data_IF_989293582537
#
_entry.id   IF_989293582537
#
_cell.length_a   1.000
_cell.length_b   1.000
_cell.length_c   1.000
_cell.angle_alpha   90.00
_cell.angle_beta   90.00
_cell.angle_gamma   90.00
#
_symmetry.space_group_name_H-M   'P 1'
#
loop_
_entity.id
_entity.type
_entity.pdbx_description
1 polymer ?
#
# COMPACT_ATOMS: atom_id res chain seq x y z
N UNK A 1 -2.00 -7.85 -18.56
CA UNK A 1 -3.12 -7.61 -16.98
C UNK A 1 -1.80 -7.36 -15.96
N UNK A 2 -2.09 -6.04 -15.39
CA UNK A 2 -1.24 -6.33 -13.52
C UNK A 2 -2.33 -7.37 -12.74
N UNK A 3 -1.46 -8.67 -12.36
CA UNK A 3 -2.02 -9.20 -11.60
C UNK A 3 -1.72 -8.61 -9.97
N UNK A 4 -3.05 -9.00 -9.49
CA UNK A 4 -2.89 -8.59 -7.97
C UNK A 4 -2.30 -9.49 -7.64
N UNK A 5 -1.25 -9.71 -5.85
CA UNK A 5 -1.14 -10.16 -5.48
C UNK A 5 -1.20 -9.75 -3.70
N UNK A 6 -1.75 -10.58 -2.75
CA UNK A 6 -1.78 -10.51 -1.15
C UNK A 6 -0.12 -10.74 -0.89
N UNK A 7 0.22 -9.33 -0.80
CA UNK A 7 1.14 -9.18 0.02
C UNK A 7 1.31 -9.09 1.67
N UNK A 8 2.19 -9.75 2.68
CA UNK A 8 2.26 -9.22 4.11
C UNK A 8 3.08 -7.54 4.33
N UNK A 9 2.23 -7.26 5.12
CA UNK A 9 1.60 -5.42 5.55
C UNK A 9 3.77 -5.00 5.93
N UNK A 10 4.06 -5.94 6.68
CA UNK A 10 5.43 -5.93 7.35
C UNK A 10 6.85 -6.29 6.06
N UNK A 11 6.56 -6.95 4.78
CA UNK A 11 7.20 -7.18 4.20
C UNK A 11 7.34 -5.40 3.11
N UNK A 12 6.35 -4.57 3.03
CA UNK A 12 6.52 -3.69 2.81
C UNK A 12 7.15 -1.91 3.10
N UNK A 13 8.14 -2.05 2.67
CA UNK A 13 9.33 -0.68 2.83
C UNK A 13 8.63 0.60 1.97
N UNK A 14 8.34 1.37 3.07
CA UNK A 14 7.59 2.63 2.52
C UNK A 14 9.37 3.91 2.54
N UNK A 15 9.02 4.27 1.26
CA UNK A 15 10.27 5.13 1.47
C UNK A 15 10.33 6.64 2.06
N UNK A 16 11.35 7.15 3.01
CA UNK A 16 11.25 8.09 4.21
C UNK A 16 10.56 9.65 3.02
N UNK A 17 10.76 9.78 1.95
CA UNK A 17 9.89 10.56 1.13
C UNK A 17 8.76 10.48 1.22
N UNK A 18 8.40 9.38 0.74
CA UNK A 18 7.05 9.00 0.70
C UNK A 18 5.60 9.73 2.31
N UNK A 19 6.47 8.82 3.51
CA UNK A 19 6.10 8.93 4.76
C UNK A 19 6.00 10.49 5.07
N UNK A 20 6.64 11.46 4.58
CA UNK A 20 6.21 12.95 4.97
C UNK A 20 5.03 13.52 3.74
N UNK A 21 4.38 12.69 3.17
CA UNK A 21 3.42 13.04 2.30
C UNK A 21 1.78 12.67 2.86
N UNK A 22 1.85 11.14 4.08
CA UNK A 22 0.91 11.32 4.76
C UNK A 22 0.06 12.27 5.11
N UNK A 23 -1.54 11.56 5.12
CA UNK A 23 -2.68 12.87 5.74
C UNK A 23 -3.23 12.08 6.51
N UNK A 24 -2.49 11.66 7.81
CA UNK A 24 -3.40 11.25 9.27
C UNK A 24 -4.99 10.95 8.99
N UNK A 25 -5.70 11.76 8.67
CA UNK A 25 -6.94 12.29 8.47
C UNK A 25 -7.42 11.34 7.46
N UNK A 26 -6.78 12.00 5.84
CA UNK A 26 -7.41 11.16 4.92
C UNK A 26 -6.95 9.65 5.28
N UNK A 27 -6.33 9.25 5.84
CA UNK A 27 -6.02 7.53 6.02
C UNK A 27 -6.87 7.27 6.78
N UNK A 28 -7.37 7.57 7.46
CA UNK A 28 -8.53 7.44 8.56
C UNK A 28 -9.91 7.44 7.79
N UNK A 29 -10.37 8.11 7.44
CA UNK A 29 -11.37 8.11 6.38
C UNK A 29 -11.32 7.20 5.28
N UNK A 30 -10.53 7.08 4.85
CA UNK A 30 -9.94 5.70 4.04
C UNK A 30 -10.31 4.33 4.59
N UNK A 31 -9.42 4.34 6.07
CA UNK A 31 -10.27 2.63 6.78
C UNK A 31 -11.92 2.71 7.02
N UNK A 32 -12.39 3.71 6.94
CA UNK A 32 -13.59 3.96 7.26
C UNK A 32 -14.39 2.98 5.97
N UNK A 33 -14.37 3.88 4.67
CA UNK A 33 -14.73 3.34 3.87
C UNK A 33 -14.25 2.02 3.57
N UNK A 34 -12.70 1.71 3.69
CA UNK A 34 -12.02 0.41 3.87
C UNK A 34 -12.56 -0.96 4.22
N UNK A 35 -13.38 -0.24 5.94
CA UNK A 35 -13.96 -1.16 6.67
C UNK A 35 -15.52 -1.45 5.60
N UNK A 36 -16.09 -0.39 5.56
CA UNK A 36 -17.45 -0.69 4.93
C UNK A 36 -17.58 -1.56 3.80
N UNK A 37 -16.63 -1.00 2.65
CA UNK A 37 -16.51 -1.29 1.31
C UNK A 37 -15.61 -2.59 0.77
N UNK A 38 -14.50 -2.33 1.50
CA UNK A 38 -13.41 -3.47 0.68
C UNK A 38 -12.60 -2.73 0.52
N UNK A 39 -10.88 -3.21 0.02
CA UNK A 39 -10.21 -2.22 -0.33
C UNK A 39 -10.21 -2.49 -2.12
N UNK A 40 -10.82 -1.43 -2.22
CA UNK A 40 -11.55 -1.15 -3.83
C UNK A 40 -10.34 -0.94 -5.21
N UNK A 41 -9.37 -0.54 -4.36
CA UNK A 41 -8.29 -0.49 -5.26
C UNK A 41 -6.79 -0.72 -4.59
N UNK A 42 -6.41 -1.96 -4.86
CA UNK A 42 -4.82 -2.63 -4.70
C UNK A 42 -3.83 -1.46 -4.49
N UNK A 43 -2.55 -1.25 -3.97
CA UNK A 43 -1.93 -0.81 -3.78
C UNK A 43 -0.86 -0.78 -4.74
N UNK A 44 0.44 -0.50 -5.13
CA UNK A 44 1.35 -0.88 -6.36
C UNK A 44 2.76 -0.62 -5.11
N UNK A 45 3.41 -1.82 -5.74
CA UNK A 45 4.74 -1.96 -4.86
C UNK A 45 4.96 -2.21 -6.13
N UNK A 46 7.04 -1.94 -6.19
CA UNK A 46 7.55 -2.64 -7.07
C UNK A 46 8.88 -3.73 -5.61
N UNK A 47 9.06 -4.90 -6.44
CA UNK A 47 10.26 -6.01 -5.86
C UNK A 47 11.92 -5.08 -6.17
N UNK A 48 12.40 -4.78 -5.11
CA UNK A 48 14.03 -4.58 -5.26
C UNK A 48 15.15 -5.72 -5.62
N UNK A 49 14.20 -7.17 -5.00
CA UNK A 49 15.04 -8.42 -4.83
C UNK A 49 15.11 -8.28 -3.57
N UNK A 50 14.82 -7.70 -2.30
CA UNK A 50 14.62 -8.39 -1.08
C UNK A 50 13.58 -7.82 -0.83
N UNK A 51 12.94 -6.60 -0.82
CA UNK A 51 11.85 -6.59 0.05
C UNK A 51 10.86 -5.73 -1.29
N UNK A 52 9.38 -5.31 -0.74
CA UNK A 52 8.61 -4.87 -1.29
C UNK A 52 8.83 -3.01 -1.25
N UNK A 53 9.14 -2.31 -1.92
CA UNK A 53 8.82 -0.78 -2.47
C UNK A 53 7.79 -0.18 -2.07
N UNK A 54 6.90 0.37 -1.36
CA UNK A 54 5.58 1.15 -1.83
C UNK A 54 6.05 2.71 -3.10
N UNK A 55 5.30 1.90 -4.23
CA UNK A 55 5.02 2.77 -5.51
C UNK A 55 4.30 3.94 -5.31
N UNK A 56 2.93 3.41 -4.81
CA UNK A 56 1.91 4.38 -4.64
C UNK A 56 0.36 3.68 -3.94
N UNK A 57 -0.33 4.54 -2.83
CA UNK A 57 -1.37 4.25 -2.34
C UNK A 57 -0.90 4.00 -0.95
N UNK A 58 -0.08 5.14 -0.10
CA UNK A 58 0.75 5.46 1.09
C UNK A 58 -0.71 5.54 1.85
N UNK A 59 -1.88 5.96 1.53
CA UNK A 59 -2.78 6.71 2.93
C UNK A 59 -3.84 4.98 2.74
N UNK A 60 -3.65 4.24 1.56
CA UNK A 60 -4.35 2.82 1.54
C UNK A 60 -3.65 1.78 2.76
N UNK A 61 -2.01 1.94 2.34
CA UNK A 61 -1.68 1.07 3.77
C UNK A 61 -1.82 1.03 4.70
N UNK A 62 -1.65 2.51 5.19
CA UNK A 62 -1.51 3.30 6.37
C UNK A 62 -3.45 2.88 7.37
N UNK A 63 -3.89 3.06 5.83
CA UNK A 63 -5.63 2.73 6.22
C UNK A 63 -5.47 0.94 7.09
N UNK A 64 -5.16 0.10 6.20
CA UNK A 64 -5.37 -0.89 6.31
C UNK A 64 -4.45 -1.39 7.61
N UNK A 65 -3.76 -0.93 7.87
CA UNK A 65 -2.12 -1.21 9.25
C UNK A 65 -3.28 -0.39 10.46
N UNK A 66 -4.33 0.28 10.60
CA UNK A 66 -5.15 1.11 11.28
C UNK A 66 -6.18 -0.17 11.78
N UNK A 67 -6.80 -0.82 10.93
CA UNK A 67 -7.71 -1.67 10.76
C UNK A 67 -7.32 -2.99 11.22
N UNK A 68 -5.62 -3.00 11.39
CA UNK A 68 -5.22 -3.98 11.96
C UNK A 68 -4.87 -5.25 11.19
N UNK A 69 -5.05 -4.90 9.54
CA UNK A 69 -4.75 -6.38 8.04
C UNK A 69 -3.50 -6.04 8.65
N UNK A 70 -2.94 -7.69 8.34
CA UNK A 70 -1.56 -8.12 8.40
C UNK A 70 -0.96 -8.35 6.83
N UNK A 71 -2.18 -8.34 6.07
CA UNK A 71 -1.84 -8.36 4.59
C UNK A 71 -2.46 -7.23 3.96
N UNK A 72 -2.31 -7.09 2.58
CA UNK A 72 -2.73 -5.96 1.92
C UNK A 72 -2.76 -6.86 0.13
N UNK A 73 -3.52 -6.54 -0.89
CA UNK A 73 -3.61 -6.55 -2.04
C UNK A 73 -2.86 -5.44 -3.16
N UNK A 74 -2.09 -6.07 -3.72
CA UNK A 74 -1.07 -4.69 -4.08
C UNK A 74 -0.36 -5.54 -5.69
N UNK A 75 -0.78 -4.34 -6.67
CA UNK A 75 -0.23 -4.90 -7.81
C UNK A 75 1.80 -4.64 -7.94
N UNK A 76 2.04 -5.60 -8.45
CA UNK A 76 3.80 -5.62 -8.94
C UNK A 76 4.03 -4.97 -10.06
N UNK A 77 4.63 -3.74 -10.31
CA UNK A 77 5.38 -2.89 -11.11
C UNK A 77 6.31 -3.00 -11.13
N UNK A 78 6.83 -2.96 -12.67
CA UNK A 78 8.30 -2.68 -12.66
C UNK A 78 8.53 -1.41 -12.64
N UNK A 79 10.29 -1.75 -11.84
CA UNK A 79 10.75 -0.57 -11.52
C UNK A 79 10.91 0.60 -13.17
N UNK A 80 10.62 2.18 -12.92
CA UNK A 80 11.12 3.12 -14.04
C UNK A 80 12.40 2.81 -14.46
N UNK A 81 12.11 2.54 -15.80
CA UNK A 81 13.46 2.26 -16.69
C UNK A 81 13.93 3.76 -17.11
N UNK A 82 14.47 4.31 -16.39
CA UNK A 82 14.78 6.06 -16.95
C UNK A 82 15.71 5.79 -18.15
#
# INVERSE_FOLDING_TARGET
>A
MLRTQTIAIDDIYVPAARRKTLHPETARLLAEDILENGLKTPIQVRFDGKRYVLVEGLHRLEAVKWLGETTIDAYLVQARKH
#
